data_IF_442898285481
#
_entry.id   IF_442898285481
#
_cell.length_a   1.000
_cell.length_b   1.000
_cell.length_c   1.000
_cell.angle_alpha   90.00
_cell.angle_beta   90.00
_cell.angle_gamma   90.00
#
_symmetry.space_group_name_H-M   'P 1'
#
loop_
_entity.id
_entity.type
_entity.pdbx_description
1 polymer ?
#
# COMPACT_ATOMS: atom_id res chain seq x y z
N UNK A 1 -29.50 49.76 3.28
CA UNK A 1 -29.40 48.49 3.20
C UNK A 1 -28.42 48.59 4.19
N UNK A 2 -28.30 48.10 4.97
CA UNK A 2 -26.93 46.85 5.72
C UNK A 2 -26.22 46.13 4.95
N UNK A 3 -24.92 46.43 4.02
CA UNK A 3 -24.23 45.07 3.57
C UNK A 3 -24.42 43.83 4.37
N UNK A 4 -24.73 42.83 4.09
CA UNK A 4 -24.68 41.83 4.47
C UNK A 4 -23.77 41.10 5.11
N UNK A 5 -23.09 39.92 5.86
CA UNK A 5 -22.03 39.52 6.45
C UNK A 5 -21.03 39.46 5.28
N UNK A 6 -20.19 40.26 5.55
CA UNK A 6 -18.75 39.93 4.73
C UNK A 6 -18.22 38.90 4.45
N UNK A 7 -17.63 38.33 3.09
CA UNK A 7 -17.02 37.43 2.97
C UNK A 7 -15.56 37.08 3.93
N UNK A 8 -15.32 36.33 4.51
CA UNK A 8 -14.60 35.49 4.84
C UNK A 8 -14.06 34.23 4.67
N UNK A 9 -12.42 34.45 4.50
CA UNK A 9 -11.66 33.32 4.01
C UNK A 9 -10.66 32.75 5.83
N UNK A 10 -11.18 32.32 6.07
CA UNK A 10 -10.28 31.00 7.09
C UNK A 10 -9.47 30.03 7.23
N UNK A 11 -8.06 29.68 7.19
CA UNK A 11 -7.32 28.48 7.55
C UNK A 11 -7.25 28.33 9.04
N UNK A 12 -7.70 27.11 9.30
CA UNK A 12 -7.49 26.25 10.29
C UNK A 12 -6.37 26.00 10.80
N UNK A 13 -5.80 25.99 12.19
CA UNK A 13 -4.99 25.51 12.21
C UNK A 13 -5.05 23.49 12.21
N UNK A 14 -3.80 23.16 12.26
CA UNK A 14 -3.94 21.10 12.76
C UNK A 14 -4.70 20.77 14.25
N UNK A 15 -5.69 19.55 14.00
CA UNK A 15 -6.69 19.28 14.96
C UNK A 15 -6.94 18.21 14.72
N UNK A 16 -7.06 17.70 15.94
CA UNK A 16 -7.49 15.93 15.60
C UNK A 16 -8.57 15.51 14.60
N UNK A 17 -7.82 14.58 13.81
CA UNK A 17 -8.79 14.48 12.40
C UNK A 17 -10.08 14.09 12.56
N UNK A 18 -10.40 12.76 13.22
CA UNK A 18 -12.02 12.79 13.73
C UNK A 18 -12.91 14.44 14.55
N UNK A 19 -12.25 15.26 14.74
CA UNK A 19 -12.80 16.62 15.53
C UNK A 19 -12.77 17.78 14.07
N UNK A 20 -11.79 17.58 13.43
CA UNK A 20 -11.56 18.41 12.56
C UNK A 20 -12.73 17.97 11.42
N UNK A 21 -13.05 15.98 11.11
CA UNK A 21 -14.40 16.02 10.23
C UNK A 21 -15.59 16.54 10.68
N UNK A 22 -15.89 16.17 11.98
CA UNK A 22 -16.99 16.81 12.82
C UNK A 22 -17.11 18.31 12.85
N UNK A 23 -16.73 19.05 13.50
CA UNK A 23 -16.13 20.60 13.27
C UNK A 23 -16.85 20.96 11.72
N UNK A 24 -15.82 20.57 10.74
CA UNK A 24 -16.58 21.15 9.27
C UNK A 24 -17.83 20.37 8.72
N UNK A 25 -17.81 19.30 9.45
CA UNK A 25 -19.58 18.63 9.45
C UNK A 25 -20.69 19.26 9.55
N UNK A 26 -20.34 20.06 10.70
CA UNK A 26 -21.50 20.71 11.61
C UNK A 26 -21.40 21.98 10.78
N UNK A 27 -20.23 22.88 10.67
CA UNK A 27 -20.07 24.10 10.04
C UNK A 27 -20.92 24.12 8.40
N UNK A 28 -20.80 22.79 7.67
CA UNK A 28 -21.38 22.74 6.08
C UNK A 28 -22.92 23.06 6.57
N UNK A 29 -23.40 22.22 7.61
CA UNK A 29 -25.12 22.03 7.89
C UNK A 29 -25.61 22.94 9.24
N UNK A 30 -25.10 23.93 9.54
CA UNK A 30 -25.55 24.71 10.35
C UNK A 30 -25.30 26.31 9.82
N UNK A 31 -26.25 27.36 10.72
CA UNK A 31 -26.17 28.68 10.40
C UNK A 31 -24.70 29.24 10.67
N UNK A 32 -23.99 28.13 11.97
CA UNK A 32 -22.77 28.89 12.94
C UNK A 32 -21.45 29.34 12.26
N UNK A 33 -20.41 29.98 12.64
CA UNK A 33 -19.36 30.18 12.27
C UNK A 33 -18.20 28.94 12.39
N UNK A 34 -17.20 29.11 11.95
CA UNK A 34 -16.27 27.60 11.93
C UNK A 34 -16.13 27.88 13.53
N UNK A 35 -15.62 29.02 13.78
CA UNK A 35 -15.82 28.95 15.35
C UNK A 35 -16.07 28.24 16.20
N UNK A 36 -17.51 29.00 16.04
CA UNK A 36 -18.88 28.06 17.34
C UNK A 36 -18.42 26.65 16.88
N UNK A 37 -18.60 26.34 15.76
CA UNK A 37 -18.50 24.96 15.40
C UNK A 37 -17.56 24.25 15.91
N UNK A 38 -16.48 24.84 16.59
CA UNK A 38 -15.05 24.07 16.88
C UNK A 38 -15.35 24.47 18.06
N UNK A 39 -15.62 25.48 19.12
CA UNK A 39 -16.08 25.53 20.46
C UNK A 39 -17.00 24.27 20.73
N UNK A 40 -18.45 23.83 20.09
CA UNK A 40 -18.87 23.18 20.44
C UNK A 40 -18.40 21.32 20.10
N UNK A 41 -17.92 21.31 18.65
CA UNK A 41 -16.99 19.99 19.06
C UNK A 41 -16.19 19.67 19.99
N UNK A 42 -15.47 20.93 20.54
CA UNK A 42 -14.58 20.81 21.81
C UNK A 42 -15.18 20.29 22.98
N UNK A 43 -16.13 20.73 23.18
CA UNK A 43 -17.01 20.77 24.54
C UNK A 43 -17.72 19.34 24.62
N UNK A 44 -17.90 18.38 23.04
CA UNK A 44 -18.73 17.39 22.92
C UNK A 44 -18.10 15.78 22.61
N UNK A 45 -18.59 14.86 22.55
CA UNK A 45 -17.80 13.95 22.36
C UNK A 45 -17.84 13.41 20.77
N UNK A 46 -16.82 13.78 20.22
CA UNK A 46 -16.69 12.90 18.45
C UNK A 46 -17.13 11.66 18.11
N UNK A 47 -17.06 10.44 19.15
CA UNK A 47 -17.11 9.13 19.04
C UNK A 47 -18.84 9.27 18.71
N UNK A 48 -19.50 9.71 19.69
CA UNK A 48 -21.13 9.50 19.77
C UNK A 48 -21.43 10.09 17.94
N UNK A 49 -20.83 11.08 17.51
CA UNK A 49 -20.99 11.87 15.87
C UNK A 49 -20.88 10.81 15.16
N UNK A 50 -19.28 10.06 15.14
CA UNK A 50 -19.32 8.68 14.50
C UNK A 50 -20.00 8.04 14.43
N UNK A 51 -20.14 7.45 15.32
CA UNK A 51 -21.07 5.79 15.39
C UNK A 51 -22.75 6.01 14.72
N UNK A 52 -23.13 7.37 15.43
CA UNK A 52 -24.03 7.86 14.51
C UNK A 52 -24.18 8.53 12.91
N UNK A 53 -23.22 9.45 12.25
CA UNK A 53 -23.24 9.85 10.93
C UNK A 53 -22.14 9.12 10.29
N UNK A 54 -21.49 8.59 10.62
CA UNK A 54 -20.45 8.09 10.12
C UNK A 54 -20.96 6.64 9.44
N UNK A 55 -21.25 5.18 10.62
CA UNK A 55 -21.28 4.37 11.19
C UNK A 55 -22.75 3.64 10.26
N UNK A 56 -23.64 4.74 11.34
CA UNK A 56 -25.35 4.19 11.33
C UNK A 56 -25.90 4.80 10.06
N UNK A 57 -25.67 5.92 9.74
CA UNK A 57 -26.30 6.76 8.47
C UNK A 57 -25.42 7.02 6.70
N UNK A 58 -23.98 6.20 7.47
CA UNK A 58 -23.10 5.70 5.99
C UNK A 58 -22.94 7.09 5.47
N UNK A 59 -22.92 8.36 6.34
CA UNK A 59 -22.46 9.97 5.43
C UNK A 59 -21.12 9.30 5.31
N UNK A 60 -20.24 8.58 4.69
CA UNK A 60 -18.68 8.39 4.09
C UNK A 60 -17.71 9.63 3.58
N UNK A 61 -18.29 10.40 2.93
CA UNK A 61 -18.12 11.99 3.07
C UNK A 61 -17.35 12.58 4.08
N UNK A 62 -18.10 12.56 4.90
CA UNK A 62 -17.42 13.09 6.24
C UNK A 62 -15.97 12.70 7.07
N UNK A 63 -15.86 11.22 6.70
CA UNK A 63 -14.27 10.61 6.85
C UNK A 63 -13.41 11.55 5.72
N UNK A 64 -13.53 11.92 4.61
CA UNK A 64 -12.47 12.78 4.00
C UNK A 64 -12.31 14.19 4.33
N UNK A 65 -13.08 14.62 5.73
CA UNK A 65 -12.23 15.97 6.04
C UNK A 65 -11.20 15.66 7.38
N UNK A 66 -10.70 14.43 7.66
CA UNK A 66 -10.03 14.21 8.33
C UNK A 66 -8.71 13.76 7.72
N UNK A 67 -7.88 13.72 8.05
CA UNK A 67 -6.42 13.14 7.01
C UNK A 67 -5.06 13.07 8.59
N UNK A 68 -4.63 12.03 8.33
CA UNK A 68 -3.63 10.98 9.65
C UNK A 68 -2.41 10.96 8.60
N UNK A 69 -1.36 11.59 9.16
CA UNK A 69 -0.35 11.17 8.83
C UNK A 69 0.59 9.75 9.10
N UNK A 70 0.72 8.99 9.21
CA UNK A 70 1.15 7.57 9.50
C UNK A 70 2.47 7.01 8.47
N UNK A 71 3.95 6.50 9.11
CA UNK A 71 5.11 6.65 8.51
C UNK A 71 4.84 4.66 8.92
N UNK A 72 5.42 4.40 8.02
CA UNK A 72 5.85 2.98 7.82
C UNK A 72 7.19 2.65 7.76
N UNK A 73 7.83 2.16 8.77
CA UNK A 73 9.55 2.02 8.65
C UNK A 73 9.82 0.53 8.95
N UNK A 74 10.81 0.15 8.29
CA UNK A 74 11.30 -1.43 8.36
C UNK A 74 10.57 -2.67 7.58
N UNK A 75 9.46 -2.67 7.12
CA UNK A 75 8.48 -2.80 6.44
C UNK A 75 9.17 -3.64 5.27
N UNK A 76 8.85 -4.47 4.32
CA UNK A 76 9.13 -5.09 3.12
C UNK A 76 8.75 -4.03 2.16
N UNK A 77 9.79 -4.21 0.74
CA UNK A 77 9.35 -3.59 -0.97
C UNK A 77 7.97 -4.31 -1.11
N UNK A 78 7.84 -5.48 -0.69
CA UNK A 78 6.82 -6.14 -1.46
C UNK A 78 5.43 -5.20 -0.69
N UNK A 79 5.45 -5.05 0.53
CA UNK A 79 4.73 -4.24 1.57
C UNK A 79 4.20 -2.98 1.40
N UNK A 80 5.69 -2.17 0.72
CA UNK A 80 5.14 -1.22 0.22
C UNK A 80 4.66 -0.78 -1.01
N UNK A 81 5.11 -1.83 -1.62
CA UNK A 81 3.92 -1.46 -3.12
C UNK A 81 2.81 -1.86 -2.72
N UNK A 82 2.15 -2.69 -1.81
CA UNK A 82 0.62 -3.09 -1.76
C UNK A 82 -0.02 -1.82 -0.87
N UNK A 83 1.22 -0.99 -0.34
CA UNK A 83 0.58 0.14 0.79
C UNK A 83 0.30 1.01 -0.49
N UNK A 84 1.31 1.59 -1.17
CA UNK A 84 1.48 2.17 -2.36
C UNK A 84 0.16 1.97 -3.66
N UNK A 85 -0.64 0.73 -4.21
CA UNK A 85 -1.20 0.58 -4.16
C UNK A 85 -2.64 1.06 -3.88
N UNK A 86 -2.75 2.51 -3.20
CA UNK A 86 -3.97 3.01 -3.43
C UNK A 86 -4.10 4.20 -3.56
N UNK A 87 -5.46 4.19 -4.84
CA UNK A 87 -6.05 5.30 -5.73
C UNK A 87 -5.79 6.77 -4.64
N UNK A 88 -6.10 6.80 -3.51
CA UNK A 88 -6.44 7.96 -2.70
C UNK A 88 -5.53 8.45 -1.77
N UNK A 89 -3.99 8.34 -1.95
CA UNK A 89 -3.65 8.97 -0.63
C UNK A 89 -2.15 9.86 -1.72
N UNK A 90 -1.57 10.36 -0.33
CA UNK A 90 -0.12 11.09 -0.42
C UNK A 90 0.73 10.43 0.04
N UNK A 91 1.97 10.17 -0.39
CA UNK A 91 3.10 9.76 0.52
C UNK A 91 4.01 9.99 -0.67
N UNK A 92 5.26 9.02 0.02
CA UNK A 92 6.58 8.91 -0.78
C UNK A 92 7.23 7.92 -0.12
N UNK A 93 7.89 6.90 -0.45
CA UNK A 93 8.39 5.93 -0.71
C UNK A 93 10.07 6.39 -0.49
N UNK A 94 10.93 5.34 0.23
CA UNK A 94 12.37 5.35 0.16
C UNK A 94 12.95 5.06 -0.78
N UNK A 95 13.48 5.82 -1.57
CA UNK A 95 13.40 5.83 -2.97
C UNK A 95 15.28 4.69 -3.23
N UNK A 96 14.81 3.56 -4.14
CA UNK A 96 15.97 2.37 -3.97
C UNK A 96 16.96 2.76 -5.70
N UNK A 97 16.49 4.03 -6.40
CA UNK A 97 17.37 4.77 -7.26
C UNK A 97 17.98 5.87 -6.52
N UNK A 98 17.71 6.34 -4.80
CA UNK A 98 18.70 7.39 -4.82
C UNK A 98 18.90 6.83 -3.33
N UNK A 99 18.43 5.66 -2.78
CA UNK A 99 19.45 5.72 -1.48
C UNK A 99 20.11 4.11 -1.35
N UNK A 100 20.94 4.25 -0.99
CA UNK A 100 21.88 2.53 -0.70
C UNK A 100 20.89 1.46 0.19
N UNK A 101 20.68 0.53 -0.65
CA UNK A 101 19.30 -0.52 0.24
C UNK A 101 20.13 -1.31 0.82
N UNK A 102 21.88 -1.84 0.60
CA UNK A 102 22.47 -2.22 1.19
C UNK A 102 22.66 -2.72 2.56
N UNK A 103 22.32 -1.81 3.36
CA UNK A 103 22.21 -1.99 4.78
C UNK A 103 20.81 -2.22 5.22
N UNK A 104 19.85 -2.31 4.42
CA UNK A 104 18.35 -2.24 4.97
C UNK A 104 17.82 -3.69 5.55
N UNK A 105 18.50 -4.74 5.10
CA UNK A 105 18.65 -5.83 5.46
C UNK A 105 16.68 -6.71 4.64
N UNK A 106 16.49 -7.97 4.93
CA UNK A 106 15.02 -8.10 4.59
C UNK A 106 14.41 -9.05 5.56
N UNK A 107 13.13 -8.67 5.39
CA UNK A 107 12.03 -9.63 6.23
C UNK A 107 12.20 -11.20 5.67
N UNK A 108 11.96 -11.63 7.00
CA UNK A 108 12.07 -13.01 6.66
C UNK A 108 10.32 -13.55 6.94
N UNK A 109 9.97 -14.05 6.00
CA UNK A 109 8.63 -14.35 6.53
C UNK A 109 8.43 -15.81 7.72
N UNK A 110 7.45 -15.99 8.70
CA UNK A 110 7.41 -16.56 9.63
C UNK A 110 7.16 -17.87 9.13
N UNK A 111 6.68 -18.44 7.87
CA UNK A 111 6.24 -19.81 7.43
C UNK A 111 7.86 -20.26 7.32
N UNK A 112 8.73 -19.57 7.17
CA UNK A 112 10.22 -19.54 6.50
C UNK A 112 10.92 -19.98 7.82
N UNK A 113 10.77 -19.15 8.93
CA UNK A 113 11.67 -18.81 10.17
C UNK A 113 11.80 -20.23 10.68
N UNK A 114 12.93 -20.93 11.37
CA UNK A 114 13.12 -22.02 12.12
C UNK A 114 13.21 -22.95 10.99
N UNK A 115 12.86 -23.07 9.93
CA UNK A 115 12.27 -24.39 8.90
C UNK A 115 14.09 -24.24 8.40
N UNK A 116 14.00 -25.76 7.71
CA UNK A 116 15.27 -26.01 6.71
C UNK A 116 15.34 -25.04 5.77
N UNK A 117 14.28 -24.20 5.26
CA UNK A 117 14.57 -23.80 4.02
C UNK A 117 14.92 -22.40 4.27
N UNK A 118 15.18 -21.97 5.59
CA UNK A 118 15.41 -20.41 6.11
C UNK A 118 16.94 -20.47 5.80
N UNK A 119 17.73 -21.09 6.14
CA UNK A 119 18.98 -21.03 5.71
C UNK A 119 19.33 -20.77 3.96
N UNK A 120 18.97 -21.57 3.20
CA UNK A 120 18.66 -21.62 1.67
C UNK A 120 18.15 -20.27 1.22
N UNK A 121 16.99 -19.14 1.99
CA UNK A 121 16.62 -18.44 1.50
C UNK A 121 17.43 -17.09 2.11
N UNK A 122 18.20 -17.28 3.00
CA UNK A 122 19.37 -16.22 3.36
C UNK A 122 20.10 -16.33 2.68
N UNK A 123 20.85 -17.32 1.94
CA UNK A 123 21.87 -17.60 1.55
C UNK A 123 21.58 -16.65 0.44
N UNK A 124 20.54 -17.13 -0.48
CA UNK A 124 20.04 -16.52 -1.97
C UNK A 124 20.18 -15.07 -1.88
N UNK A 125 19.47 -14.54 -0.63
CA UNK A 125 19.61 -12.98 -0.54
C UNK A 125 20.77 -12.47 0.44
N UNK A 126 21.55 -12.98 0.91
CA UNK A 126 23.01 -12.69 1.10
C UNK A 126 23.75 -12.58 -0.45
N UNK A 127 24.01 -13.41 -1.27
CA UNK A 127 24.23 -13.35 -2.32
C UNK A 127 24.19 -12.68 -3.56
N UNK A 128 22.72 -11.75 -3.63
CA UNK A 128 21.91 -11.12 -4.38
C UNK A 128 22.06 -9.30 -3.68
N UNK A 129 22.44 -9.48 -2.17
CA UNK A 129 22.72 -7.70 -1.38
C UNK A 129 24.40 -7.83 -1.76
N UNK A 130 25.08 -8.99 -1.69
CA UNK A 130 26.43 -9.06 -2.08
C UNK A 130 26.97 -8.03 -3.59
N UNK A 131 26.20 -9.03 -4.88
CA UNK A 131 25.92 -8.44 -5.70
C UNK A 131 25.54 -6.84 -6.02
N UNK A 132 24.70 -6.71 -5.36
CA UNK A 132 24.24 -5.14 -5.46
C UNK A 132 25.31 -4.72 -5.12
N UNK A 133 25.79 -4.77 -3.87
CA UNK A 133 26.96 -4.16 -3.59
C UNK A 133 27.91 -3.69 -4.28
N UNK A 134 29.04 -5.11 -4.71
CA UNK A 134 30.12 -5.46 -5.37
C UNK A 134 29.71 -4.73 -6.69
N UNK A 135 28.65 -4.38 -7.65
CA UNK A 135 28.66 -4.10 -8.91
C UNK A 135 28.61 -2.63 -8.64
N UNK A 136 28.23 -1.81 -8.01
CA UNK A 136 27.30 -0.39 -7.99
C UNK A 136 29.04 0.23 -8.69
N UNK A 137 29.94 0.25 -8.19
CA UNK A 137 31.27 0.94 -8.29
C UNK A 137 31.76 0.67 -9.96
N UNK A 138 31.67 -0.93 -10.15
CA UNK A 138 31.88 -0.69 -11.85
C UNK A 138 30.73 -0.40 -12.17
N UNK A 139 29.38 0.05 -12.04
CA UNK A 139 28.97 0.53 -13.11
C UNK A 139 28.81 1.92 -13.10
N UNK A 140 29.26 2.27 -12.00
CA UNK A 140 29.26 4.10 -11.72
C UNK A 140 30.83 4.76 -12.44
N UNK A 141 31.50 3.44 -12.55
CA UNK A 141 32.82 4.10 -13.52
C UNK A 141 32.40 3.71 -14.91
N UNK A 142 31.84 2.65 -15.46
CA UNK A 142 31.31 2.25 -16.62
C UNK A 142 30.42 3.58 -17.05
N UNK A 143 29.46 3.68 -16.69
CA UNK A 143 28.37 5.05 -16.99
C UNK A 143 29.36 6.09 -16.94
N UNK A 144 29.90 6.58 -15.83
CA UNK A 144 30.91 7.67 -16.55
C UNK A 144 31.75 7.63 -17.58
N UNK A 145 32.47 7.16 -18.01
CA UNK A 145 33.06 6.32 -19.41
C UNK A 145 32.06 6.84 -20.46
N UNK A 146 30.94 6.27 -20.60
CA UNK A 146 30.10 6.14 -21.87
C UNK A 146 29.47 7.66 -21.75
N UNK A 147 28.94 8.21 -20.73
CA UNK A 147 28.09 9.66 -20.73
C UNK A 147 28.68 10.35 -20.09
N UNK A 148 30.37 11.51 -20.61
CA UNK A 148 31.11 12.24 -19.83
C UNK A 148 30.42 13.20 -19.80
N UNK A 149 30.58 14.09 -18.45
CA UNK A 149 29.75 15.06 -17.88
C UNK A 149 30.00 16.41 -18.96
N UNK A 150 28.59 16.93 -19.67
CA UNK A 150 28.21 18.59 -20.13
C UNK A 150 29.25 19.22 -19.37
N UNK A 151 29.90 20.35 -19.98
CA UNK A 151 30.21 21.79 -19.51
C UNK A 151 29.76 22.34 -18.67
N UNK A 152 28.59 22.06 -19.22
CA UNK A 152 26.99 22.83 -18.63
C UNK A 152 26.52 22.69 -17.31
N UNK A 153 26.89 21.55 -16.95
CA UNK A 153 26.60 20.54 -15.91
C UNK A 153 27.63 20.46 -14.39
N UNK A 154 27.35 21.12 -13.31
CA UNK A 154 28.28 21.06 -11.96
C UNK A 154 28.72 19.63 -11.64
N UNK A 155 29.67 19.17 -11.33
CA UNK A 155 30.16 18.20 -11.11
C UNK A 155 29.06 16.99 -10.00
N UNK A 156 29.21 17.60 -8.79
CA UNK A 156 28.01 17.49 -8.00
C UNK A 156 26.60 16.94 -8.62
N UNK A 157 26.38 17.68 -9.58
CA UNK A 157 24.95 17.36 -10.17
C UNK A 157 25.12 16.06 -11.27
N UNK A 158 26.51 15.81 -12.01
CA UNK A 158 26.56 15.02 -12.76
C UNK A 158 26.91 13.45 -11.70
N UNK A 159 27.85 13.59 -10.76
CA UNK A 159 28.08 12.90 -9.91
C UNK A 159 26.94 12.33 -8.96
N UNK A 160 25.65 12.92 -8.56
CA UNK A 160 24.71 12.54 -8.21
C UNK A 160 23.97 11.86 -9.31
N UNK A 161 23.62 12.12 -10.58
CA UNK A 161 23.44 11.51 -11.67
C UNK A 161 23.44 10.34 -11.68
N UNK A 162 25.12 10.28 -12.23
CA UNK A 162 25.66 9.04 -12.74
C UNK A 162 25.57 8.26 -11.25
N UNK A 163 25.59 8.27 -9.81
CA UNK A 163 25.14 7.88 -8.67
C UNK A 163 23.80 6.39 -9.12
N UNK A 164 23.25 7.63 -9.32
CA UNK A 164 21.08 7.38 -9.16
C UNK A 164 21.24 6.24 -10.55
N UNK A 165 21.64 6.92 -11.57
CA UNK A 165 21.75 5.32 -12.73
C UNK A 165 22.45 4.33 -12.55
N UNK A 166 23.34 4.37 -11.51
CA UNK A 166 24.26 3.08 -10.96
C UNK A 166 22.93 2.46 -10.40
N UNK A 167 22.58 2.88 -9.25
CA UNK A 167 21.60 2.65 -8.35
C UNK A 167 20.35 1.76 -9.45
N UNK A 168 19.41 2.90 -10.45
CA UNK A 168 18.73 2.38 -10.98
C UNK A 168 18.87 0.56 -11.75
N UNK A 169 20.07 0.74 -12.26
CA UNK A 169 20.78 -0.74 -12.51
C UNK A 169 20.91 -1.65 -11.80
N UNK A 170 21.49 -1.45 -10.48
CA UNK A 170 21.78 -2.28 -9.58
C UNK A 170 20.39 -2.76 -8.91
N UNK A 171 19.52 -2.00 -8.71
CA UNK A 171 18.26 -2.08 -7.86
C UNK A 171 17.49 -3.27 -8.38
N UNK A 172 17.67 -3.43 -9.39
CA UNK A 172 17.19 -5.01 -9.97
C UNK A 172 17.43 -6.26 -9.40
N UNK A 173 18.73 -6.03 -8.69
CA UNK A 173 19.27 -7.10 -7.65
C UNK A 173 18.52 -7.10 -6.00
N UNK A 174 17.86 -6.06 -5.86
CA UNK A 174 16.71 -5.96 -4.57
C UNK A 174 15.64 -6.80 -4.97
N UNK A 175 15.69 -7.91 -3.47
CA UNK A 175 14.84 -9.03 -3.73
C UNK A 175 13.20 -8.05 -3.12
N UNK A 176 12.31 -8.19 -3.15
CA UNK A 176 11.07 -7.67 -2.54
C UNK A 176 11.03 -7.53 -0.97
N UNK A 177 11.72 -8.69 -0.48
CA UNK A 177 11.40 -8.70 1.05
C UNK A 177 12.86 -8.00 1.35
N UNK A 178 13.29 -6.99 0.34
CA UNK A 178 14.52 -5.89 1.08
C UNK A 178 13.46 -4.71 2.00
N UNK A 179 14.11 -4.74 3.06
CA UNK A 179 13.29 -3.57 4.01
C UNK A 179 13.58 -1.77 3.11
N UNK A 180 12.26 -1.37 3.76
CA UNK A 180 11.73 -0.17 2.85
C UNK A 180 11.28 0.78 4.12
N UNK A 181 10.88 2.03 3.93
CA UNK A 181 10.11 2.99 4.49
C UNK A 181 9.02 3.54 3.72
N UNK A 182 8.05 3.98 4.10
CA UNK A 182 6.99 4.63 3.53
C UNK A 182 6.25 5.16 4.28
N UNK A 183 6.17 7.30 3.97
CA UNK A 183 5.29 8.29 4.68
C UNK A 183 3.85 8.48 3.70
N UNK A 184 2.79 8.35 4.41
CA UNK A 184 2.07 8.59 3.80
C UNK A 184 0.96 9.90 4.80
N UNK A 185 0.18 10.28 3.79
CA UNK A 185 -0.83 11.52 4.29
C UNK A 185 -2.24 10.96 3.40
N UNK A 186 -3.25 10.37 4.45
CA UNK A 186 -4.09 9.83 4.01
C UNK A 186 -5.57 10.29 4.92
N UNK A 187 -6.38 10.28 4.40
CA UNK A 187 -8.24 10.18 4.85
C UNK A 187 -8.36 9.43 5.53
N UNK A 188 -8.97 9.64 6.48
CA UNK A 188 -9.71 8.55 7.35
C UNK A 188 -10.73 7.52 6.92
N UNK A 189 -11.41 7.85 5.39
CA UNK A 189 -12.14 6.76 4.68
C UNK A 189 -11.32 6.02 3.99
N UNK A 190 -10.40 6.80 3.20
CA UNK A 190 -9.13 5.94 2.88
C UNK A 190 -8.18 4.53 3.91
N UNK A 191 -7.91 5.45 4.49
CA UNK A 191 -7.45 4.54 5.50
C UNK A 191 -7.99 3.53 6.31
N UNK A 192 -9.46 3.71 6.27
CA UNK A 192 -10.00 2.37 7.09
C UNK A 192 -10.55 1.48 5.96
N UNK A 193 -10.26 1.82 4.33
CA UNK A 193 -10.90 0.86 3.31
C UNK A 193 -9.07 0.11 3.21
N UNK A 194 -7.72 0.50 3.71
CA UNK A 194 -6.36 0.35 2.91
C UNK A 194 -6.94 -0.66 4.45
N UNK A 195 -6.73 -0.34 5.51
CA UNK A 195 -6.55 -1.63 6.73
C UNK A 195 -7.29 -2.67 6.04
N UNK A 196 -8.68 -2.90 6.17
CA UNK A 196 -9.87 -3.60 5.95
C UNK A 196 -9.00 -4.46 4.82
N UNK A 197 -8.50 -3.82 3.43
CA UNK A 197 -7.56 -4.79 2.87
C UNK A 197 -6.71 -4.92 3.27
N UNK A 198 -5.77 -5.02 3.95
CA UNK A 198 -4.51 -5.29 4.85
C UNK A 198 -4.98 -5.95 5.51
N UNK A 199 -5.89 -6.42 6.33
CA UNK A 199 -6.80 -7.14 7.36
C UNK A 199 -7.05 -8.53 6.40
N UNK A 200 -7.92 -8.46 5.44
CA UNK A 200 -7.86 -9.33 4.64
C UNK A 200 -7.04 -10.24 3.43
N UNK A 201 -5.36 -9.71 3.80
CA UNK A 201 -4.45 -10.40 2.91
C UNK A 201 -4.36 -11.50 2.90
N UNK A 202 -3.73 -12.65 2.38
CA UNK A 202 -3.16 -13.62 2.76
C UNK A 202 -1.61 -13.43 3.30
N UNK A 203 -0.95 -12.64 2.52
CA UNK A 203 0.29 -12.31 3.45
C UNK A 203 0.08 -11.40 5.01
N UNK A 204 0.68 -12.46 5.76
CA UNK A 204 0.92 -11.98 7.08
C UNK A 204 1.45 -10.70 7.52
N UNK A 205 2.42 -10.52 6.62
CA UNK A 205 2.96 -8.76 6.98
C UNK A 205 1.87 -7.74 6.66
N UNK A 206 1.28 -8.31 5.63
CA UNK A 206 0.06 -7.58 5.65
C UNK A 206 -0.98 -7.44 6.81
N UNK A 207 -1.51 -8.01 6.83
CA UNK A 207 -2.41 -8.58 8.36
C UNK A 207 -1.56 -7.53 9.29
N UNK A 208 0.00 -8.15 9.94
CA UNK A 208 0.33 -7.40 11.25
C UNK A 208 0.50 -6.23 10.61
N UNK A 209 0.83 -5.30 9.94
CA UNK A 209 0.88 -3.79 9.38
C UNK A 209 -0.55 -3.50 9.62
N UNK A 210 -1.75 -4.54 9.10
CA UNK A 210 -3.21 -3.83 9.52
C UNK A 210 -3.70 -3.66 10.97
N UNK A 211 -3.13 -4.51 11.25
CA UNK A 211 -2.99 -4.66 12.95
C UNK A 211 -2.33 -3.25 13.73
N UNK A 212 -1.16 -3.31 13.51
CA UNK A 212 -0.69 -2.16 14.04
C UNK A 212 -0.74 -0.77 13.67
N UNK A 213 -1.60 -0.42 12.32
CA UNK A 213 -2.24 0.67 11.80
C UNK A 213 -4.03 0.76 12.97
N UNK A 214 -4.22 -0.49 13.38
CA UNK A 214 -5.45 0.24 14.22
C UNK A 214 -4.81 0.43 15.52
N UNK A 215 -3.88 -0.26 15.91
CA UNK A 215 -3.07 -0.12 17.31
C UNK A 215 -2.58 1.90 17.26
N UNK A 216 -1.98 2.14 16.22
CA UNK A 216 -1.20 3.30 15.91
C UNK A 216 -2.39 4.44 15.87
N UNK A 217 -3.66 4.34 15.76
CA UNK A 217 -4.79 5.18 15.20
C UNK A 217 -5.11 4.89 16.55
N UNK A 218 -5.26 4.40 17.66
CA UNK A 218 -5.87 4.20 18.52
C UNK A 218 -5.26 4.75 19.44
N UNK A 219 -4.08 4.79 19.87
CA UNK A 219 -3.26 5.13 20.84
C UNK A 219 -2.61 6.61 20.52
N UNK A 220 -1.55 6.91 21.87
CA UNK A 220 -1.33 8.60 21.95
C UNK A 220 -0.23 8.50 20.56
N UNK A 221 -0.54 9.36 19.48
CA UNK A 221 0.43 9.71 18.66
C UNK A 221 1.74 10.43 19.19
N UNK A 222 2.86 9.83 18.37
CA UNK A 222 3.95 11.01 18.55
C UNK A 222 3.90 12.27 18.52
N UNK A 223 4.29 13.30 19.30
CA UNK A 223 4.61 14.57 19.14
C UNK A 223 5.55 15.18 19.10
N UNK A 224 6.44 14.77 18.87
CA UNK A 224 8.18 15.07 19.32
C UNK A 224 8.58 16.44 19.10
N UNK A 225 7.48 16.79 17.79
CA UNK A 225 7.67 18.46 17.46
C UNK A 225 7.53 19.63 18.06
N UNK A 226 6.29 19.16 18.78
CA UNK A 226 5.58 19.91 19.57
C UNK A 226 6.81 20.21 21.04
N UNK A 227 7.27 18.63 21.57
CA UNK A 227 8.12 18.61 22.80
C UNK A 227 9.47 19.67 22.56
N UNK A 228 10.23 19.43 21.13
CA UNK A 228 11.06 20.20 20.06
C UNK A 228 11.09 21.72 20.41
N UNK A 229 9.51 22.21 20.33
CA UNK A 229 9.60 23.35 19.96
C UNK A 229 8.79 23.65 21.35
N UNK A 230 8.90 23.49 22.92
CA UNK A 230 8.79 23.76 24.17
C UNK A 230 7.30 24.23 24.16
N UNK A 231 6.32 23.18 23.66
CA UNK A 231 4.89 23.08 23.83
C UNK A 231 4.70 22.47 24.88
N UNK A 232 4.56 22.70 26.15
CA UNK A 232 3.94 21.48 26.69
C UNK A 232 3.26 20.25 26.18
N UNK A 233 3.19 19.09 26.51
CA UNK A 233 2.33 18.33 25.70
C UNK A 233 1.08 18.77 25.81
N UNK A 234 0.18 18.92 25.21
CA UNK A 234 -1.02 18.81 25.18
C UNK A 234 -1.89 17.59 24.98
N UNK A 235 -3.02 17.41 25.72
CA UNK A 235 -3.63 16.13 25.51
C UNK A 235 -3.50 15.38 24.18
N UNK A 236 -2.41 14.60 23.79
CA UNK A 236 -2.28 13.79 22.32
C UNK A 236 -3.46 12.83 22.51
N UNK A 237 -4.62 12.74 22.27
CA UNK A 237 -5.83 12.31 21.93
C UNK A 237 -5.26 11.05 20.68
N UNK A 238 -5.98 10.26 20.64
CA UNK A 238 -5.71 9.19 19.53
C UNK A 238 -6.16 9.86 18.38
N UNK A 239 -5.62 9.38 17.17
CA UNK A 239 -6.00 10.30 16.05
C UNK A 239 -7.16 9.55 15.43
N UNK A 240 -7.40 8.21 14.99
CA UNK A 240 -8.67 7.71 14.73
C UNK A 240 -9.36 7.24 15.65
N UNK A 241 -9.54 6.94 16.63
CA UNK A 241 -9.87 5.77 17.25
C UNK A 241 -11.16 5.09 16.99
N UNK A 242 -12.19 5.37 16.55
CA UNK A 242 -13.86 5.56 16.71
C UNK A 242 -13.01 4.03 14.92
N UNK A 243 -12.42 4.90 13.97
CA UNK A 243 -11.65 4.02 12.78
C UNK A 243 -11.50 2.72 13.13
N UNK A 244 -10.42 2.86 13.90
CA UNK A 244 -9.69 1.51 14.10
C UNK A 244 -10.45 0.92 14.88
N UNK A 245 -11.62 1.01 15.62
CA UNK A 245 -12.56 -0.07 16.24
C UNK A 245 -12.87 -0.79 14.94
N UNK A 246 -14.14 0.30 13.95
CA UNK A 246 -14.66 -0.44 13.27
C UNK A 246 -13.86 -1.16 11.54
N UNK A 247 -12.84 -0.63 11.44
CA UNK A 247 -11.75 -1.59 10.32
C UNK A 247 -11.61 -2.46 11.06
N UNK A 248 -12.32 -3.42 9.72
CA UNK A 248 -12.71 -4.99 10.07
C UNK A 248 -11.97 -5.78 8.74
N UNK A 249 -11.89 -6.73 8.91
CA UNK A 249 -11.41 -7.94 8.08
C UNK A 249 -13.00 -7.92 7.42
N UNK A 250 -12.76 -8.08 5.96
CA UNK A 250 -13.56 -8.29 4.16
C UNK A 250 -13.60 -9.77 4.39
N UNK A 251 -14.65 -10.65 4.66
CA UNK A 251 -14.58 -11.88 4.42
C UNK A 251 -14.74 -12.13 3.31
N UNK A 252 -14.99 -11.70 2.03
CA UNK A 252 -14.78 -12.49 0.58
C UNK A 252 -13.39 -12.19 0.07
N UNK A 253 -12.73 -10.17 0.60
CA UNK A 253 -11.63 -10.62 -0.14
C UNK A 253 -10.49 -11.66 0.58
N UNK A 254 -10.89 -12.39 1.96
CA UNK A 254 -9.92 -13.12 2.84
C UNK A 254 -10.39 -14.28 1.71
N UNK A 255 -11.25 -15.05 1.51
CA UNK A 255 -11.58 -16.07 0.77
C UNK A 255 -11.44 -16.25 -0.72
N UNK A 256 -12.00 -15.43 -1.29
CA UNK A 256 -12.06 -15.30 -3.08
C UNK A 256 -11.41 -16.11 -3.52
N UNK A 257 -9.68 -15.78 -2.92
CA UNK A 257 -9.01 -16.29 -3.93
C UNK A 257 -8.36 -17.92 -3.27
N UNK A 258 -8.92 -18.38 -2.23
CA UNK A 258 -8.80 -19.57 -1.92
C UNK A 258 -9.59 -20.24 -2.61
N UNK A 259 -11.01 -19.92 -2.67
CA UNK A 259 -12.20 -20.50 -2.83
C UNK A 259 -12.13 -20.58 -4.38
N UNK A 260 -11.41 -19.77 -5.47
CA UNK A 260 -11.01 -19.64 -7.07
C UNK A 260 -10.31 -20.86 -7.05
N UNK A 261 -9.46 -20.77 -5.98
CA UNK A 261 -7.91 -21.56 -6.24
C UNK A 261 -8.79 -23.52 -6.30
N UNK A 262 -9.07 -23.20 -5.18
CA UNK A 262 -10.02 -24.71 -4.86
C UNK A 262 -11.25 -25.06 -5.97
N UNK A 263 -11.87 -24.24 -7.00
CA UNK A 263 -12.71 -24.26 -7.66
C UNK A 263 -11.74 -24.79 -8.90
N UNK A 264 -10.74 -23.73 -9.10
CA UNK A 264 -9.97 -24.08 -10.30
C UNK A 264 -9.17 -25.48 -10.52
N UNK A 265 -8.99 -26.13 -9.43
CA UNK A 265 -8.69 -27.66 -9.00
C UNK A 265 -9.26 -28.63 -10.31
N UNK A 266 -10.53 -28.73 -10.39
CA UNK A 266 -11.11 -29.75 -10.98
C UNK A 266 -11.25 -29.61 -12.56
N UNK A 267 -11.63 -28.01 -12.96
CA UNK A 267 -11.42 -28.00 -14.52
C UNK A 267 -9.86 -28.03 -15.20
N UNK A 268 -9.15 -27.73 -14.12
CA UNK A 268 -7.91 -27.18 -14.94
C UNK A 268 -7.06 -29.03 -14.64
N UNK A 269 -7.32 -29.91 -13.80
CA UNK A 269 -7.22 -30.90 -13.47
C UNK A 269 -7.60 -32.30 -14.77
N UNK A 270 -9.21 -31.81 -14.88
CA UNK A 270 -9.73 -32.38 -16.23
C UNK A 270 -8.73 -32.36 -17.15
N UNK A 271 -8.31 -30.93 -17.55
CA UNK A 271 -7.90 -30.21 -18.34
C UNK A 271 -5.98 -31.12 -18.92
N UNK A 272 -5.99 -31.73 -17.67
CA UNK A 272 -4.23 -32.31 -17.64
C UNK A 272 -3.33 -30.92 -17.14
N UNK A 273 -3.71 -29.89 -16.80
CA UNK A 273 -3.32 -28.64 -16.44
C UNK A 273 -2.45 -28.32 -14.65
N UNK A 274 -3.06 -29.50 -13.86
CA UNK A 274 -2.45 -29.15 -12.35
C UNK A 274 -1.34 -29.44 -11.81
N UNK A 275 -0.92 -29.80 -13.00
CA UNK A 275 0.71 -30.25 -12.18
C UNK A 275 1.35 -29.22 -13.07
N UNK A 276 2.66 -28.85 -12.43
CA UNK A 276 3.78 -27.74 -13.43
C UNK A 276 4.40 -28.44 -14.41
N UNK A 277 4.69 -29.72 -14.09
CA UNK A 277 5.57 -30.47 -15.13
C UNK A 277 4.57 -31.22 -16.02
N UNK A 278 3.11 -31.20 -15.82
CA UNK A 278 2.47 -31.72 -17.13
C UNK A 278 1.81 -31.10 -17.92
N UNK A 279 2.41 -29.87 -18.38
CA UNK A 279 1.79 -29.02 -19.68
C UNK A 279 3.18 -29.41 -20.50
N UNK A 280 2.63 -30.47 -21.64
CA UNK A 280 3.67 -31.28 -22.23
C UNK A 280 3.31 -29.89 -23.80
N UNK A 281 2.61 -28.32 -23.12
CA UNK A 281 2.80 -27.30 -24.86
C UNK A 281 4.23 -26.60 -24.22
N UNK A 282 5.57 -26.56 -25.15
CA UNK A 282 5.93 -25.63 -24.78
C UNK A 282 6.23 -24.53 -25.06
N UNK A 283 6.10 -23.57 -23.33
CA UNK A 283 5.98 -22.42 -23.80
C UNK A 283 6.94 -20.97 -23.68
N UNK A 284 6.87 -20.16 -24.83
CA UNK A 284 7.58 -19.56 -24.40
C UNK A 284 8.11 -18.59 -23.78
N UNK A 285 9.24 -17.77 -23.11
CA UNK A 285 9.16 -17.03 -22.03
C UNK A 285 7.99 -15.86 -22.65
N UNK A 286 7.92 -15.73 -23.62
CA UNK A 286 7.02 -14.42 -24.20
C UNK A 286 6.09 -15.25 -24.94
N UNK A 287 4.69 -14.57 -24.42
CA UNK A 287 3.54 -15.41 -25.68
C UNK A 287 2.33 -13.81 -25.77
N UNK A 288 2.53 -13.89 -27.15
CA UNK A 288 1.57 -13.02 -27.57
C UNK A 288 -0.30 -14.07 -27.53
N UNK A 289 -0.63 -13.44 -26.63
CA UNK A 289 -2.20 -13.45 -27.30
C UNK A 289 -2.96 -12.65 -27.63
N UNK A 290 -3.28 -13.28 -28.68
CA UNK A 290 -4.23 -12.90 -29.72
C UNK A 290 -5.67 -11.95 -28.82
N UNK A 291 -6.18 -11.07 -29.43
CA UNK A 291 -7.63 -10.70 -28.59
C UNK A 291 -9.06 -11.51 -28.58
N UNK A 292 -9.83 -12.09 -27.55
CA UNK A 292 -10.56 -12.88 -27.87
C UNK A 292 -12.08 -12.00 -26.74
N UNK A 293 -12.91 -12.85 -27.15
CA UNK A 293 -13.88 -12.71 -26.20
C UNK A 293 -14.24 -12.49 -24.69
N UNK A 294 -14.72 -11.30 -24.36
CA UNK A 294 -14.35 -10.72 -23.38
C UNK A 294 -14.37 -11.20 -21.81
N UNK A 295 -15.64 -12.16 -21.80
CA UNK A 295 -15.72 -13.04 -21.02
C UNK A 295 -15.11 -14.28 -20.96
N UNK A 296 -14.46 -15.15 -21.68
CA UNK A 296 -13.18 -15.65 -22.13
C UNK A 296 -12.38 -15.60 -21.48
N UNK A 297 -11.39 -14.33 -22.00
CA UNK A 297 -10.41 -13.57 -20.86
C UNK A 297 -10.78 -13.05 -19.35
N UNK A 298 -11.77 -12.64 -18.99
CA UNK A 298 -12.13 -12.51 -17.50
C UNK A 298 -12.20 -14.06 -16.69
N UNK A 299 -12.78 -15.13 -17.41
CA UNK A 299 -12.62 -16.70 -16.62
C UNK A 299 -11.39 -17.02 -16.93
N UNK A 300 -10.66 -16.95 -17.89
CA UNK A 300 -9.08 -17.32 -18.36
C UNK A 300 -8.30 -16.43 -17.54
N UNK A 301 -8.42 -15.33 -16.84
CA UNK A 301 -7.65 -14.16 -15.91
C UNK A 301 -7.89 -15.19 -14.88
N UNK A 302 -9.13 -14.66 -14.13
CA UNK A 302 -9.51 -15.83 -12.58
C UNK A 302 -8.86 -16.91 -12.55
N UNK A 303 -8.78 -17.34 -13.93
CA UNK A 303 -7.91 -19.06 -12.99
C UNK A 303 -6.41 -18.98 -13.46
N UNK A 304 -6.36 -17.77 -14.09
CA UNK A 304 -4.68 -18.26 -14.57
C UNK A 304 -4.00 -17.59 -12.87
N UNK A 305 -5.10 -16.60 -12.33
CA UNK A 305 -4.22 -15.85 -10.86
C UNK A 305 -4.17 -17.22 -9.90
N UNK A 306 -5.01 -18.28 -10.14
CA UNK A 306 -4.78 -19.31 -9.27
C UNK A 306 -4.52 -20.12 -9.53
N UNK A 307 -3.42 -20.39 -10.57
CA UNK A 307 -2.81 -21.66 -10.77
C UNK A 307 -1.59 -21.45 -11.81
N UNK A 308 -0.73 -22.38 -11.85
CA UNK A 308 0.40 -22.52 -12.45
C UNK A 308 0.57 -22.74 -13.99
N UNK A 309 -0.81 -23.06 -14.35
CA UNK A 309 -0.81 -23.25 -16.23
C UNK A 309 -1.08 -22.16 -17.19
N UNK A 310 0.09 -22.50 -18.32
CA UNK A 310 0.41 -21.61 -19.55
C UNK A 310 -1.17 -20.56 -19.45
N UNK A 311 -1.14 -19.15 -19.48
CA UNK A 311 -2.30 -18.44 -19.96
C UNK A 311 -3.39 -18.87 -21.24
N UNK A 312 -2.53 -19.21 -22.24
CA UNK A 312 -2.79 -20.02 -23.63
C UNK A 312 -3.61 -21.34 -23.53
N UNK A 313 -3.35 -21.35 -22.40
CA UNK A 313 -4.18 -23.35 -22.06
C UNK A 313 -5.14 -23.37 -21.55
N UNK A 314 -4.94 -22.52 -20.66
CA UNK A 314 -5.93 -21.93 -19.53
C UNK A 314 -7.29 -21.53 -20.77
N UNK A 315 -6.78 -21.05 -21.25
CA UNK A 315 -7.70 -20.16 -22.27
C UNK A 315 -8.59 -20.81 -23.39
N UNK A 316 -7.71 -21.99 -23.94
CA UNK A 316 -8.80 -23.00 -24.32
C UNK A 316 -9.38 -23.68 -23.37
N UNK A 317 -9.65 -24.08 -22.28
CA UNK A 317 -10.28 -24.90 -22.18
C UNK A 317 -11.17 -24.51 -21.18
N UNK A 318 -11.41 -22.46 -21.24
CA UNK A 318 -12.48 -21.95 -20.96
C UNK A 318 -13.17 -21.25 -22.73
N UNK A 319 -12.32 -21.46 -23.27
CA UNK A 319 -13.40 -21.36 -24.60
C UNK A 319 -14.22 -22.42 -25.49
N UNK A 320 -14.06 -23.88 -24.26
CA UNK A 320 -14.51 -25.54 -25.02
C UNK A 320 -15.65 -24.92 -23.62
N UNK A 321 -15.78 -24.07 -22.39
CA UNK A 321 -16.58 -23.98 -21.86
C UNK A 321 -18.09 -23.42 -22.06
N UNK A 322 -18.75 -24.03 -21.60
CA UNK A 322 -20.22 -23.54 -21.74
C UNK A 322 -20.99 -22.12 -21.10
N UNK A 323 -21.52 -21.13 -21.45
CA UNK A 323 -22.38 -19.48 -21.38
C UNK A 323 -22.28 -20.23 -19.56
N UNK A 324 -23.04 -20.85 -19.01
CA UNK A 324 -22.88 -21.48 -17.80
C UNK A 324 -21.88 -21.83 -16.48
N UNK A 325 -20.81 -22.09 -17.65
CA UNK A 325 -19.68 -22.06 -16.55
C UNK A 325 -18.61 -21.31 -16.41
N UNK A 326 -19.20 -20.21 -17.48
CA UNK A 326 -18.13 -19.06 -17.45
C UNK A 326 -19.06 -17.89 -16.85
N UNK A 327 -20.16 -17.65 -16.25
CA UNK A 327 -21.29 -17.48 -15.73
C UNK A 327 -21.20 -17.53 -14.14
#
# INVERSE_FOLDING_TARGET
MQDGPHRRVIAVAPMPPEKSAYALARYSRSPDSIEDSIRWVHSHSSEKFWEQFYFAYGHGSIADLGHIMICFEHISELAAVRLEDEPLWDGQAKSSRYQNFGPSGCYVPDAIRGTETEGSYRGILGSLFNAYQLLHDPLKAFLTERTPRPDSMKSADYDRTIAARSFDVTRYLLPLSVRTNVGQVVSIRTLEKQITRLLSSQLPELRLIGEELKEACSRQPMNLWSELSGHQAGLAEPLAPTLARHATPNAYQAEVYTELARFAKDPLKAAGLDLPAATAIPVPPVDLIEPHHPVDELAATLLYRVSHAPYRAILRVVQDWTDKQKH
#
